data_IF_079477867370
#
_entry.id   IF_079477867370
#
_cell.length_a   1.000
_cell.length_b   1.000
_cell.length_c   1.000
_cell.angle_alpha   90.00
_cell.angle_beta   90.00
_cell.angle_gamma   90.00
#
_symmetry.space_group_name_H-M   'P 1'
#
loop_
_entity.id
_entity.type
_entity.pdbx_description
1 polymer ?
#
# COMPACT_ATOMS: atom_id res chain seq x y z
N UNK A 1 16.62 29.36 -38.44
CA UNK A 1 16.66 28.46 -37.12
C UNK A 1 17.95 28.88 -36.53
N UNK A 2 18.01 28.59 -35.31
CA UNK A 2 19.83 28.58 -34.31
C UNK A 2 20.22 27.21 -34.52
N UNK A 3 21.54 27.19 -34.30
CA UNK A 3 22.32 25.91 -34.38
C UNK A 3 21.78 24.85 -33.05
N UNK A 4 21.35 26.29 -31.72
CA UNK A 4 20.97 25.49 -30.94
C UNK A 4 19.23 24.34 -30.83
N UNK A 5 18.17 25.34 -31.78
CA UNK A 5 17.72 24.66 -31.94
C UNK A 5 17.21 23.42 -32.85
N UNK A 6 18.54 23.59 -33.60
CA UNK A 6 18.67 22.24 -34.72
C UNK A 6 19.04 20.94 -33.87
N UNK A 7 19.12 20.91 -32.82
CA UNK A 7 19.89 20.31 -31.95
C UNK A 7 18.83 19.25 -31.14
N UNK A 8 17.96 20.77 -30.72
CA UNK A 8 16.49 20.24 -29.84
C UNK A 8 15.98 19.19 -30.90
N UNK A 9 15.65 19.96 -32.11
CA UNK A 9 15.06 19.27 -33.17
C UNK A 9 15.11 18.07 -33.42
N UNK A 10 16.98 17.40 -33.91
CA UNK A 10 17.42 16.26 -34.16
C UNK A 10 17.05 15.20 -32.81
N UNK A 11 17.43 15.65 -31.71
CA UNK A 11 16.97 14.77 -30.66
C UNK A 11 15.23 14.48 -30.59
N UNK A 12 14.50 15.26 -31.06
CA UNK A 12 13.07 15.54 -30.96
C UNK A 12 12.40 14.44 -32.18
N UNK A 13 13.15 14.59 -33.52
CA UNK A 13 13.11 14.22 -34.46
C UNK A 13 13.49 12.23 -34.52
N UNK A 14 14.13 12.15 -33.44
CA UNK A 14 14.55 10.75 -33.50
C UNK A 14 13.21 9.92 -32.08
N UNK A 15 13.35 10.84 -31.00
CA UNK A 15 12.51 10.47 -30.57
C UNK A 15 10.07 10.53 -31.02
N UNK A 16 10.79 10.39 -32.49
CA UNK A 16 9.33 10.62 -32.96
C UNK A 16 8.22 11.60 -32.67
N UNK A 17 8.52 12.80 -32.15
CA UNK A 17 8.15 13.63 -31.63
C UNK A 17 8.09 14.84 -32.19
N UNK A 18 8.90 14.95 -33.18
CA UNK A 18 8.85 15.78 -34.29
C UNK A 18 7.38 16.21 -35.76
N UNK A 19 7.21 16.79 -35.61
CA UNK A 19 6.05 16.94 -36.41
C UNK A 19 6.54 17.37 -38.19
N UNK A 20 5.90 16.66 -39.08
CA UNK A 20 6.34 16.72 -40.58
C UNK A 20 6.87 17.75 -41.00
N UNK A 21 6.23 19.23 -40.62
CA UNK A 21 6.90 20.29 -41.40
C UNK A 21 7.94 20.83 -40.80
N UNK A 22 8.40 20.62 -39.48
CA UNK A 22 9.82 20.84 -38.87
C UNK A 22 10.60 19.95 -39.41
N UNK A 23 10.91 19.00 -39.99
CA UNK A 23 11.83 18.05 -39.96
C UNK A 23 12.30 18.31 -42.07
N UNK A 24 11.00 19.14 -42.47
CA UNK A 24 11.37 19.98 -43.61
C UNK A 24 12.61 20.80 -43.53
N UNK A 25 12.16 21.88 -41.99
CA UNK A 25 12.95 22.98 -41.74
C UNK A 25 14.20 22.52 -41.11
N UNK A 26 14.91 21.19 -40.26
CA UNK A 26 15.64 20.86 -40.18
C UNK A 26 16.41 20.46 -41.46
N UNK A 27 16.05 20.00 -42.05
CA UNK A 27 16.79 18.94 -43.10
C UNK A 27 17.32 20.46 -44.37
N UNK A 28 16.29 21.48 -44.28
CA UNK A 28 17.04 22.44 -44.97
C UNK A 28 18.33 23.28 -43.84
N UNK A 29 18.21 23.58 -43.14
CA UNK A 29 19.49 23.93 -42.21
C UNK A 29 20.67 22.83 -42.26
N UNK A 30 20.46 21.37 -41.94
CA UNK A 30 21.04 20.48 -42.22
C UNK A 30 22.14 20.81 -43.69
N UNK A 31 21.48 21.27 -45.04
CA UNK A 31 21.78 21.27 -45.72
C UNK A 31 23.13 22.68 -45.75
N UNK A 32 22.83 23.32 -45.23
CA UNK A 32 23.93 24.66 -44.62
C UNK A 32 24.67 24.50 -43.92
N UNK A 33 24.14 23.98 -42.67
CA UNK A 33 25.34 24.22 -41.37
C UNK A 33 26.03 22.50 -41.41
N UNK A 34 27.41 22.84 -41.73
CA UNK A 34 28.12 21.79 -41.35
C UNK A 34 28.59 21.52 -39.92
N UNK A 35 28.38 21.93 -38.77
CA UNK A 35 28.55 21.72 -37.87
C UNK A 35 26.97 20.84 -36.69
N UNK A 36 25.78 20.91 -37.22
CA UNK A 36 24.99 20.70 -36.75
C UNK A 36 24.87 19.14 -37.82
N UNK A 37 25.61 18.62 -38.83
CA UNK A 37 25.47 17.85 -39.99
C UNK A 37 26.98 16.63 -39.11
N UNK A 38 27.57 17.39 -38.62
CA UNK A 38 28.53 16.42 -37.92
C UNK A 38 27.87 15.97 -36.68
N UNK A 39 27.25 16.90 -36.10
CA UNK A 39 26.49 16.17 -34.66
C UNK A 39 25.47 14.78 -34.92
N UNK A 40 24.65 15.08 -36.15
CA UNK A 40 23.77 14.09 -36.41
C UNK A 40 24.59 12.92 -36.79
N UNK A 41 25.78 12.82 -37.60
CA UNK A 41 26.65 11.29 -37.63
C UNK A 41 26.98 11.27 -36.41
N UNK A 42 27.69 11.91 -35.43
CA UNK A 42 28.04 11.40 -34.38
C UNK A 42 27.03 10.76 -33.42
N UNK A 43 25.56 11.20 -33.47
CA UNK A 43 24.27 10.64 -33.07
C UNK A 43 24.15 9.39 -33.93
N UNK A 44 24.23 9.32 -34.90
CA UNK A 44 24.55 8.16 -35.39
C UNK A 44 25.23 7.07 -35.44
N UNK A 45 26.46 7.72 -34.99
CA UNK A 45 27.36 6.38 -34.76
C UNK A 45 27.19 6.09 -33.42
N UNK A 46 26.89 6.49 -32.43
CA UNK A 46 26.56 6.69 -30.42
C UNK A 46 25.58 5.59 -30.68
N UNK A 47 24.73 5.88 -31.70
CA UNK A 47 22.96 4.53 -31.90
C UNK A 47 23.56 3.46 -31.89
N UNK A 48 24.40 3.83 -33.50
CA UNK A 48 24.98 2.43 -34.28
C UNK A 48 25.83 1.45 -33.12
N UNK A 49 26.58 1.57 -32.49
CA UNK A 49 27.23 1.60 -31.77
C UNK A 49 26.05 0.74 -30.67
N UNK A 50 25.14 1.09 -30.21
CA UNK A 50 24.45 0.90 -28.92
C UNK A 50 23.80 -0.26 -29.34
N UNK A 51 22.99 0.10 -30.47
CA UNK A 51 22.27 -1.09 -31.22
C UNK A 51 22.96 -2.45 -31.90
N UNK A 52 24.73 -2.05 -32.18
CA UNK A 52 25.41 -3.63 -32.04
C UNK A 52 25.34 -4.05 -30.90
N UNK A 53 25.26 -2.94 -29.90
CA UNK A 53 25.28 -3.99 -28.36
C UNK A 53 24.41 -4.63 -28.05
N UNK A 54 23.22 -4.25 -28.32
CA UNK A 54 21.80 -4.34 -28.33
C UNK A 54 21.55 -5.53 -29.72
N UNK A 55 22.10 -5.92 -30.07
CA UNK A 55 22.28 -7.24 -31.20
C UNK A 55 22.70 -8.64 -31.01
N UNK A 56 23.90 -8.31 -30.19
CA UNK A 56 24.94 -9.19 -29.62
C UNK A 56 23.66 -10.24 -28.75
N UNK A 57 22.88 -9.06 -28.28
CA UNK A 57 21.94 -9.92 -26.96
C UNK A 57 20.48 -9.87 -28.14
N UNK A 58 20.42 -10.55 -29.64
CA UNK A 58 19.66 -11.05 -29.95
C UNK A 58 19.80 -12.71 -29.32
N UNK A 59 19.66 -13.02 -27.87
CA UNK A 59 19.06 -14.61 -27.77
C UNK A 59 17.81 -14.67 -28.86
N UNK A 60 17.51 -14.83 -29.68
CA UNK A 60 16.44 -15.96 -30.86
C UNK A 60 15.68 -16.14 -29.48
N UNK A 61 14.54 -15.29 -29.42
CA UNK A 61 13.46 -15.65 -28.54
C UNK A 61 12.75 -16.71 -29.16
N UNK A 62 12.89 -18.05 -29.43
CA UNK A 62 12.52 -18.98 -29.96
C UNK A 62 10.89 -19.01 -29.94
N UNK A 63 9.68 -19.11 -30.32
CA UNK A 63 8.44 -19.87 -30.11
C UNK A 63 8.55 -20.62 -28.46
N UNK A 64 9.54 -21.39 -28.76
CA UNK A 64 9.35 -22.32 -27.59
C UNK A 64 9.87 -21.95 -25.96
N UNK A 65 10.66 -20.97 -25.95
CA UNK A 65 11.17 -19.95 -25.14
C UNK A 65 9.65 -19.16 -24.66
N UNK A 66 8.86 -18.86 -25.77
CA UNK A 66 7.90 -17.90 -25.58
C UNK A 66 6.60 -19.07 -24.87
N UNK A 67 6.34 -20.46 -25.77
CA UNK A 67 5.73 -21.52 -24.84
C UNK A 67 6.37 -21.64 -23.68
N UNK A 68 7.54 -21.73 -23.27
CA UNK A 68 7.67 -22.26 -21.85
C UNK A 68 7.20 -21.05 -20.73
N UNK A 69 7.81 -19.89 -21.36
CA UNK A 69 7.43 -18.93 -20.01
C UNK A 69 5.13 -18.49 -20.12
N UNK A 70 4.49 -18.86 -21.32
CA UNK A 70 3.49 -19.02 -21.41
C UNK A 70 2.83 -20.03 -20.27
N UNK A 71 3.64 -21.56 -20.36
CA UNK A 71 3.47 -22.76 -19.26
C UNK A 71 3.77 -22.12 -18.05
N UNK A 72 4.77 -21.47 -17.99
CA UNK A 72 5.52 -20.89 -16.01
C UNK A 72 4.24 -20.27 -16.10
N UNK A 73 3.55 -18.93 -16.71
CA UNK A 73 2.70 -18.42 -16.53
C UNK A 73 1.66 -18.99 -16.25
N UNK A 74 0.91 -19.97 -16.73
CA UNK A 74 -0.25 -20.52 -16.58
C UNK A 74 -0.06 -21.31 -15.48
N UNK A 75 1.01 -21.96 -15.19
CA UNK A 75 1.39 -22.83 -14.02
C UNK A 75 1.13 -21.53 -12.29
N UNK A 76 1.84 -20.61 -12.62
CA UNK A 76 1.94 -19.79 -11.70
C UNK A 76 0.36 -18.66 -11.03
N UNK A 77 -0.39 -18.84 -12.47
CA UNK A 77 -1.95 -18.12 -12.01
C UNK A 77 -2.48 -19.30 -11.56
N UNK A 78 -2.28 -20.77 -11.93
CA UNK A 78 -3.03 -21.77 -11.29
C UNK A 78 -2.59 -21.83 -9.36
N UNK A 79 -1.62 -22.03 -9.36
CA UNK A 79 -0.91 -21.67 -7.99
C UNK A 79 -1.43 -20.69 -7.23
N UNK A 80 -1.82 -19.05 -7.31
CA UNK A 80 -2.08 -17.90 -7.35
C UNK A 80 -3.61 -18.35 -6.65
N UNK A 81 -4.60 -19.19 -7.78
CA UNK A 81 -5.85 -19.11 -7.44
C UNK A 81 -6.07 -19.98 -7.05
N UNK A 82 -5.22 -21.15 -5.98
CA UNK A 82 -5.52 -21.99 -4.95
C UNK A 82 -4.74 -21.68 -3.96
N UNK A 83 -3.88 -20.40 -3.90
CA UNK A 83 -3.92 -19.91 -2.59
C UNK A 83 -5.10 -18.62 -2.30
N UNK A 84 -5.23 -18.12 -3.20
CA UNK A 84 -6.62 -17.52 -2.92
C UNK A 84 -7.62 -17.59 -2.52
N UNK A 85 -8.03 -19.14 -3.02
CA UNK A 85 -9.11 -20.18 -2.59
C UNK A 85 -8.88 -20.43 -1.40
N UNK A 86 -7.77 -20.98 -0.98
CA UNK A 86 -7.08 -21.50 0.47
C UNK A 86 -7.01 -20.13 1.36
N UNK A 87 -7.18 -18.79 1.34
CA UNK A 87 -6.94 -17.75 1.78
C UNK A 87 -8.60 -17.45 1.94
N UNK A 88 -9.45 -17.56 0.95
CA UNK A 88 -10.69 -17.52 1.40
C UNK A 88 -11.44 -17.97 2.07
N UNK A 89 -11.01 -19.13 2.24
CA UNK A 89 -11.70 -20.42 3.16
C UNK A 89 -11.16 -20.43 4.28
N UNK A 90 -9.82 -19.92 4.82
CA UNK A 90 -9.39 -19.42 6.09
C UNK A 90 -10.05 -18.87 6.66
N UNK A 91 -10.44 -17.51 5.82
CA UNK A 91 -11.20 -15.86 6.07
C UNK A 91 -12.50 -16.48 6.45
N UNK A 92 -12.95 -17.33 5.85
CA UNK A 92 -14.51 -17.55 6.12
C UNK A 92 -14.44 -18.34 7.61
N UNK A 93 -13.42 -19.40 7.38
CA UNK A 93 -13.57 -20.27 9.03
C UNK A 93 -13.08 -19.01 10.56
N UNK A 94 -11.92 -18.16 10.01
CA UNK A 94 -11.62 -16.95 11.20
C UNK A 94 -12.97 -16.40 11.55
N UNK A 95 -13.67 -15.52 10.83
CA UNK A 95 -14.50 -15.09 10.79
C UNK A 95 -15.47 -15.13 12.05
N UNK A 96 -15.94 -16.13 12.38
CA UNK A 96 -16.89 -16.77 13.50
C UNK A 96 -16.68 -16.30 14.64
N UNK A 97 -14.92 -16.91 14.75
CA UNK A 97 -14.29 -16.93 15.49
C UNK A 97 -13.75 -15.42 16.42
N UNK A 98 -13.44 -14.63 15.47
CA UNK A 98 -13.11 -13.50 15.42
C UNK A 98 -14.28 -12.36 15.99
N UNK A 99 -15.87 -12.17 15.36
CA UNK A 99 -16.99 -11.89 15.45
C UNK A 99 -17.15 -12.48 17.56
N UNK A 100 -17.15 -13.68 17.46
CA UNK A 100 -17.49 -13.91 18.57
C UNK A 100 -16.34 -13.17 19.63
N UNK A 101 -15.22 -13.66 19.58
CA UNK A 101 -13.91 -12.91 20.80
C UNK A 101 -14.19 -11.43 20.50
N UNK A 102 -14.61 -10.27 20.09
CA UNK A 102 -14.76 -9.36 19.49
C UNK A 102 -16.00 -9.25 20.69
N UNK A 103 -17.44 -9.54 20.55
CA UNK A 103 -18.26 -9.90 21.36
C UNK A 103 -18.25 -9.76 22.76
N UNK A 104 -17.21 -11.24 23.31
CA UNK A 104 -16.48 -11.30 24.14
C UNK A 104 -15.72 -10.16 25.41
N UNK A 105 -14.72 -9.64 24.36
CA UNK A 105 -14.07 -8.71 24.39
C UNK A 105 -14.54 -7.30 25.29
N UNK A 106 -16.09 -7.16 23.98
CA UNK A 106 -16.84 -5.80 24.42
C UNK A 106 -17.33 -5.92 25.92
N UNK A 107 -18.39 -7.50 26.09
CA UNK A 107 -18.91 -7.62 27.05
C UNK A 107 -18.07 -7.67 28.24
N UNK A 108 -16.71 -7.87 28.86
CA UNK A 108 -16.06 -7.83 29.40
C UNK A 108 -15.45 -6.56 29.56
N UNK A 109 -15.36 -5.91 28.43
CA UNK A 109 -15.13 -3.96 28.90
C UNK A 109 -15.75 -3.59 29.20
N UNK A 110 -17.31 -3.88 29.06
CA UNK A 110 -18.12 -2.95 29.51
C UNK A 110 -18.71 -3.72 30.87
N UNK A 111 -18.34 -4.80 30.98
CA UNK A 111 -18.96 -5.86 32.54
C UNK A 111 -17.96 -5.26 33.87
N UNK A 112 -16.83 -5.19 33.34
CA UNK A 112 -15.90 -4.98 34.75
C UNK A 112 -16.22 -3.68 35.25
N UNK A 113 -16.14 -2.72 34.92
CA UNK A 113 -16.40 -1.26 35.01
C UNK A 113 -17.52 -0.69 35.77
N UNK A 114 -18.44 -1.77 34.93
CA UNK A 114 -20.08 -1.91 35.75
C UNK A 114 -19.96 -2.59 37.01
N UNK A 115 -19.21 -3.64 37.01
CA UNK A 115 -19.25 -4.32 38.34
C UNK A 115 -18.31 -3.23 39.18
N UNK A 116 -17.50 -2.89 38.90
CA UNK A 116 -16.19 -1.94 40.13
C UNK A 116 -17.24 -1.05 40.40
N UNK A 117 -17.77 -0.32 39.87
CA UNK A 117 -19.25 0.63 40.26
C UNK A 117 -19.60 0.05 41.26
N UNK A 118 -20.44 -0.38 40.80
CA UNK A 118 -21.45 -1.15 41.48
C UNK A 118 -21.35 -1.76 43.67
N UNK A 119 -19.90 -2.63 43.28
CA UNK A 119 -19.16 -2.74 44.49
C UNK A 119 -18.55 -1.37 45.30
N UNK A 120 -18.09 -0.29 44.61
CA UNK A 120 -17.82 0.98 44.80
C UNK A 120 -19.23 1.78 45.58
N UNK A 121 -20.07 1.13 44.94
CA UNK A 121 -21.66 1.86 45.42
C UNK A 121 -22.23 1.23 47.11
N UNK A 122 -21.88 -0.40 47.05
CA UNK A 122 -22.73 -0.92 48.04
C UNK A 122 -21.49 -0.93 49.33
N UNK A 123 -20.66 -1.25 48.99
CA UNK A 123 -19.04 -1.02 49.73
C UNK A 123 -17.65 -1.00 49.70
N UNK A 124 -17.42 0.15 49.91
CA UNK A 124 -16.00 0.73 49.19
C UNK A 124 -15.30 0.22 50.14
N UNK A 125 -15.20 -0.64 51.15
CA UNK A 125 -13.99 -1.40 52.19
C UNK A 125 -13.65 -2.62 51.02
N UNK A 126 -14.34 -3.39 50.21
CA UNK A 126 -14.12 -4.39 49.10
C UNK A 126 -13.20 -3.69 48.09
N UNK A 127 -13.47 -2.36 47.71
CA UNK A 127 -12.95 -1.75 46.68
C UNK A 127 -11.29 -1.71 46.99
N UNK A 128 -11.05 -1.37 48.29
CA UNK A 128 -9.98 -1.21 48.29
C UNK A 128 -9.12 -2.56 48.58
N UNK A 129 -9.95 -3.39 48.69
CA UNK A 129 -8.77 -5.02 48.89
C UNK A 129 -8.78 -5.38 47.31
N UNK A 130 -10.26 -4.90 46.37
CA UNK A 130 -10.06 -5.18 45.18
C UNK A 130 -8.67 -4.36 43.88
N UNK A 131 -8.59 -3.16 43.96
CA UNK A 131 -8.01 -2.43 43.27
C UNK A 131 -6.19 -3.14 43.76
N UNK A 132 -5.70 -3.58 44.21
CA UNK A 132 -3.97 -4.42 44.33
C UNK A 132 -4.26 -5.41 43.37
N UNK A 133 -5.57 -5.83 43.06
CA UNK A 133 -5.65 -7.25 42.23
C UNK A 133 -5.74 -6.36 40.79
N UNK A 134 -6.35 -5.49 40.55
CA UNK A 134 -6.82 -4.93 39.42
C UNK A 134 -5.11 -4.12 39.34
N UNK A 135 -4.44 -3.77 39.79
CA UNK A 135 -3.06 -3.34 39.73
C UNK A 135 -2.19 -4.19 38.62
N UNK A 136 -2.02 -5.64 39.10
CA UNK A 136 -1.24 -6.58 38.54
C UNK A 136 -2.35 -7.16 37.31
N UNK A 137 -3.48 -6.81 37.02
CA UNK A 137 -3.97 -7.27 35.63
C UNK A 137 -3.48 -6.10 34.64
N UNK A 138 -3.70 -4.73 35.10
CA UNK A 138 -3.37 -3.60 34.75
C UNK A 138 -1.91 -3.71 33.73
N UNK A 139 -0.72 -4.39 35.03
CA UNK A 139 0.36 -4.21 34.24
C UNK A 139 0.65 -5.22 33.56
N UNK A 140 0.16 -6.23 33.62
CA UNK A 140 0.04 -7.79 32.49
C UNK A 140 -0.67 -7.53 30.97
N UNK A 141 -1.90 -6.26 31.17
CA UNK A 141 -2.59 -5.78 30.22
C UNK A 141 -1.58 -4.54 29.34
N UNK A 142 -0.94 -4.38 30.20
CA UNK A 142 0.14 -3.10 29.67
C UNK A 142 1.41 -3.92 28.44
N UNK A 143 1.61 -4.43 29.51
CA UNK A 143 2.64 -5.20 28.54
C UNK A 143 2.19 -6.50 27.31
N UNK A 144 1.25 -6.64 27.61
CA UNK A 144 0.29 -7.39 26.45
C UNK A 144 0.48 -6.50 25.50
N UNK A 145 -0.30 -5.05 25.61
CA UNK A 145 -0.31 -4.07 24.73
C UNK A 145 0.93 -3.42 24.07
N UNK A 146 1.38 -3.30 24.99
CA UNK A 146 2.85 -2.92 23.96
C UNK A 146 3.79 -4.12 23.04
N UNK A 147 3.60 -5.59 23.51
CA UNK A 147 4.20 -6.65 22.80
C UNK A 147 3.29 -6.05 21.60
N UNK A 148 1.77 -5.84 21.55
CA UNK A 148 0.80 -6.06 20.06
C UNK A 148 1.03 -4.63 19.49
N UNK A 149 1.57 -3.68 20.11
CA UNK A 149 2.00 -1.99 19.47
C UNK A 149 3.21 -2.65 19.16
N UNK A 150 4.21 -3.29 19.12
CA UNK A 150 5.47 -3.60 18.94
C UNK A 150 5.13 -5.06 17.27
N UNK A 151 4.07 -5.69 17.60
CA UNK A 151 3.80 -6.89 16.65
C UNK A 151 3.39 -5.98 15.65
N UNK A 152 2.24 -4.62 15.79
CA UNK A 152 1.54 -4.19 14.85
C UNK A 152 2.53 -3.21 14.31
N UNK A 153 3.60 -2.30 15.16
CA UNK A 153 4.03 -1.75 13.59
C UNK A 153 5.43 -2.03 12.57
N UNK A 154 5.31 -3.72 13.36
CA UNK A 154 5.96 -4.43 12.38
C UNK A 154 5.01 -4.88 10.67
N UNK A 155 3.49 -5.37 11.57
CA UNK A 155 2.39 -5.69 10.19
C UNK A 155 2.22 -4.62 9.69
N UNK A 156 2.02 -3.21 9.78
CA UNK A 156 1.56 -1.96 9.27
C UNK A 156 2.22 -1.28 9.15
N UNK A 157 2.53 -1.54 7.88
CA UNK A 157 3.24 -0.45 6.60
C UNK A 157 2.03 0.18 6.38
N UNK A 158 0.69 -0.25 6.34
CA UNK A 158 -0.79 0.48 6.43
C UNK A 158 -1.51 1.11 7.72
N UNK A 159 -1.24 2.33 8.15
CA UNK A 159 -1.91 3.31 9.04
C UNK A 159 -3.49 3.29 8.94
N UNK A 160 -3.96 2.35 8.03
CA UNK A 160 -5.63 2.29 8.16
C UNK A 160 -5.79 1.82 8.89
N UNK A 161 -5.70 0.59 9.75
CA UNK A 161 -6.14 -0.25 10.56
C UNK A 161 -6.31 0.81 11.59
N UNK A 162 -5.29 1.66 12.48
CA UNK A 162 -5.37 2.12 13.41
C UNK A 162 -6.24 3.58 13.40
N UNK A 163 -6.33 4.13 11.81
CA UNK A 163 -7.42 4.91 11.93
C UNK A 163 -9.11 4.70 11.78
N UNK A 164 -8.79 2.91 11.25
CA UNK A 164 -10.33 2.72 11.60
C UNK A 164 -10.85 2.73 12.94
N UNK A 165 -9.92 2.27 13.95
CA UNK A 165 -9.99 1.57 15.13
C UNK A 165 -10.54 3.05 16.16
N UNK A 166 -9.51 4.05 15.45
CA UNK A 166 -9.49 5.53 15.93
C UNK A 166 -10.91 5.99 15.99
N UNK A 167 -11.03 5.89 14.76
CA UNK A 167 -12.78 6.44 14.36
C UNK A 167 -14.03 5.71 15.03
N UNK A 168 -13.81 4.16 15.04
CA UNK A 168 -15.05 3.60 15.82
C UNK A 168 -14.95 4.06 17.09
N UNK A 169 -13.93 4.37 17.57
CA UNK A 169 -13.85 4.59 19.33
C UNK A 169 -14.32 6.19 19.42
N UNK A 170 -13.89 6.84 18.89
CA UNK A 170 -14.36 8.51 18.47
C UNK A 170 -16.14 8.65 18.05
N UNK A 171 -16.69 7.42 16.98
CA UNK A 171 -18.08 7.20 17.05
C UNK A 171 -19.06 6.84 17.91
N UNK A 172 -18.70 5.78 18.77
CA UNK A 172 -19.15 5.16 19.93
C UNK A 172 -19.02 6.26 21.01
N UNK A 173 -18.06 6.55 21.47
CA UNK A 173 -18.04 7.77 22.58
C UNK A 173 -18.82 8.92 22.06
N UNK A 174 -19.29 9.42 20.58
CA UNK A 174 -20.02 10.30 20.69
C UNK A 174 -21.34 9.98 20.51
N UNK A 175 -21.59 8.89 20.08
CA UNK A 175 -23.19 8.15 20.65
C UNK A 175 -23.31 7.90 21.76
N UNK A 176 -22.15 7.50 22.69
CA UNK A 176 -23.13 7.60 24.34
C UNK A 176 -23.64 9.36 25.09
N UNK A 177 -22.21 10.31 24.06
CA UNK A 177 -22.44 11.51 24.58
C UNK A 177 -24.25 11.65 24.32
N UNK A 178 -24.79 11.46 22.95
CA UNK A 178 -25.73 11.84 22.21
C UNK A 178 -26.93 10.71 23.24
N UNK A 179 -26.62 9.52 23.65
CA UNK A 179 -27.89 8.97 25.07
C UNK A 179 -27.77 9.46 25.79
N UNK A 180 -26.83 9.90 26.57
CA UNK A 180 -26.72 10.55 28.13
C UNK A 180 -27.52 12.12 28.21
N UNK A 181 -27.44 12.88 26.89
CA UNK A 181 -28.23 14.13 27.20
C UNK A 181 -29.80 13.29 26.81
N UNK A 182 -30.15 14.20 28.38
CA UNK A 182 -31.71 14.06 28.67
C UNK A 182 -32.30 14.91 27.26
N UNK A 183 -33.90 14.43 27.01
CA UNK A 183 -34.63 14.73 26.13
C UNK A 183 -35.20 16.51 27.07
N UNK A 184 -34.37 17.58 26.25
CA UNK A 184 -34.92 18.69 26.46
C UNK A 184 -36.50 18.51 26.44
N UNK A 185 -37.36 18.67 27.57
CA UNK A 185 -38.66 18.55 27.03
C UNK A 185 -39.08 20.14 26.48
N UNK A 186 -40.26 19.97 26.03
CA UNK A 186 -40.87 21.32 25.13
C UNK A 186 -42.01 22.04 26.23
#
# INVERSE_FOLDING_TARGET
MLCCDAREWLDAQRNGKLEPARIRELKKHLAICEGCRAFEHSLEETYSARQTQQSGIVTSVSTDQIMQAIHQRARVSQQLEDIRQQQQTRILRIRPVGTVLAAFTFFALSCIPLFLFAILLVQSDYAVQALPTFSGVIDILVVLAQLLQDGLIFTTHNGWLLIAVSLAVVVMMGMWIHLMRPPREA
#
